data_IF_489241298551
#
_entry.id   IF_489241298551
#
_cell.length_a   1.000
_cell.length_b   1.000
_cell.length_c   1.000
_cell.angle_alpha   90.00
_cell.angle_beta   90.00
_cell.angle_gamma   90.00
#
_symmetry.space_group_name_H-M   'P 1'
#
loop_
_entity.id
_entity.type
_entity.pdbx_description
1 polymer ?
#
# COMPACT_ATOMS: atom_id res chain seq x y z
N UNK A 1 -5.54 12.10 61.10
CA UNK A 1 -6.46 11.20 59.98
C UNK A 1 -6.01 10.95 58.80
N UNK A 2 -5.53 10.42 58.10
CA UNK A 2 -5.43 10.04 56.91
C UNK A 2 -5.73 7.91 56.60
N UNK A 3 -6.75 8.10 56.06
CA UNK A 3 -7.72 7.35 55.57
C UNK A 3 -7.07 7.33 54.09
N UNK A 4 -6.17 6.00 53.87
CA UNK A 4 -5.62 6.28 52.75
C UNK A 4 -7.17 5.04 51.55
N UNK A 5 -7.64 6.01 50.41
CA UNK A 5 -8.39 5.38 49.39
C UNK A 5 -7.45 4.18 49.07
N UNK A 6 -8.32 3.26 49.34
CA UNK A 6 -8.09 1.98 48.35
C UNK A 6 -8.80 1.88 47.71
N UNK A 7 -8.73 2.84 46.42
CA UNK A 7 -9.71 3.34 45.03
C UNK A 7 -8.95 1.44 44.56
N UNK A 8 -9.99 0.61 44.49
CA UNK A 8 -9.87 -0.46 43.40
C UNK A 8 -10.08 0.20 41.91
N UNK A 9 -8.83 0.21 41.52
CA UNK A 9 -8.90 0.99 39.60
C UNK A 9 -10.02 -0.72 38.95
N UNK A 10 -10.90 -0.44 39.05
CA UNK A 10 -11.92 -0.43 38.66
C UNK A 10 -11.70 -0.42 36.57
N UNK A 11 -10.86 -0.91 35.94
CA UNK A 11 -10.63 0.19 34.74
C UNK A 11 -11.99 -0.01 33.84
N UNK A 12 -12.06 1.45 32.91
CA UNK A 12 -13.13 1.33 31.77
C UNK A 12 -13.63 0.32 31.02
N UNK A 13 -14.43 0.35 30.47
CA UNK A 13 -15.20 -0.28 30.15
C UNK A 13 -15.88 0.14 28.77
N UNK A 14 -15.99 -0.39 27.39
CA UNK A 14 -16.70 -0.13 26.35
C UNK A 14 -18.51 -0.30 26.69
N UNK A 15 -19.02 0.79 26.65
CA UNK A 15 -20.54 0.86 27.05
C UNK A 15 -20.83 1.32 28.41
N UNK A 16 -20.03 1.76 29.05
CA UNK A 16 -19.83 2.26 30.46
C UNK A 16 -20.41 3.36 30.29
N UNK A 17 -21.33 4.52 31.45
CA UNK A 17 -22.00 5.45 31.21
C UNK A 17 -20.66 6.31 31.62
N UNK A 18 -21.26 7.91 31.38
CA UNK A 18 -20.22 8.93 32.17
C UNK A 18 -20.28 9.06 33.86
N UNK A 19 -21.35 8.39 34.20
CA UNK A 19 -20.95 8.46 35.92
C UNK A 19 -20.30 7.24 36.31
N UNK A 20 -20.42 6.24 35.71
CA UNK A 20 -19.17 5.27 35.81
C UNK A 20 -17.80 5.00 35.46
N UNK A 21 -17.94 5.74 34.31
CA UNK A 21 -15.85 6.69 34.04
C UNK A 21 -15.68 7.48 35.13
N UNK A 22 -16.68 8.52 35.33
CA UNK A 22 -16.32 9.22 36.41
C UNK A 22 -15.76 8.90 37.95
N UNK A 23 -16.66 7.63 38.32
CA UNK A 23 -16.26 6.78 39.36
C UNK A 23 -15.10 5.97 39.30
N UNK A 24 -14.60 5.34 38.47
CA UNK A 24 -13.30 4.81 37.91
C UNK A 24 -11.79 5.60 37.70
N UNK A 25 -12.36 6.90 37.16
CA UNK A 25 -11.41 7.65 36.67
C UNK A 25 -10.96 9.12 37.36
N UNK A 26 -11.92 9.29 38.21
CA UNK A 26 -12.16 10.59 39.09
C UNK A 26 -12.77 11.90 37.91
N UNK A 27 -12.73 12.70 38.79
CA UNK A 27 -13.08 14.02 37.48
C UNK A 27 -12.13 14.35 36.37
N UNK A 28 -12.94 14.78 35.52
CA UNK A 28 -11.95 14.82 34.07
C UNK A 28 -11.67 16.31 34.16
N UNK A 29 -10.08 16.25 33.84
CA UNK A 29 -9.38 17.98 33.40
C UNK A 29 -10.26 18.56 31.89
N UNK A 30 -10.25 17.88 31.33
CA UNK A 30 -11.87 18.77 30.35
C UNK A 30 -12.44 17.75 29.69
N UNK A 31 -13.27 18.63 29.24
CA UNK A 31 -14.90 18.04 28.91
C UNK A 31 -15.00 18.52 26.99
N UNK A 32 -14.92 17.99 26.39
CA UNK A 32 -14.74 19.05 24.96
C UNK A 32 -16.49 17.76 24.38
N UNK A 33 -17.06 18.44 23.80
CA UNK A 33 -18.71 18.31 22.97
C UNK A 33 -18.44 18.87 21.95
N UNK A 34 -18.30 17.79 20.79
CA UNK A 34 -18.08 17.59 19.71
C UNK A 34 -19.53 17.04 18.69
N UNK A 35 -20.81 17.92 18.30
CA UNK A 35 -21.66 17.00 17.57
C UNK A 35 -22.54 16.46 18.94
N UNK A 36 -22.38 14.85 18.30
CA UNK A 36 -23.14 14.01 19.53
C UNK A 36 -22.00 13.02 20.19
N UNK A 37 -20.70 13.79 19.89
CA UNK A 37 -19.79 13.01 20.73
C UNK A 37 -18.84 14.13 21.96
N UNK A 38 -18.72 13.05 23.18
CA UNK A 38 -18.49 13.65 24.46
C UNK A 38 -16.74 13.40 24.25
N UNK A 39 -16.28 14.19 24.49
CA UNK A 39 -14.63 13.88 24.72
C UNK A 39 -14.26 14.28 26.14
N UNK A 40 -13.59 13.19 26.93
CA UNK A 40 -13.18 13.41 28.33
C UNK A 40 -11.82 12.90 28.63
N UNK A 41 -11.00 13.76 29.04
CA UNK A 41 -9.68 14.14 29.22
C UNK A 41 -9.36 13.64 30.30
N UNK A 42 -8.35 12.84 30.82
CA UNK A 42 -8.14 12.74 32.27
C UNK A 42 -6.34 12.87 32.78
N UNK A 43 -5.96 13.59 34.10
CA UNK A 43 -4.68 14.10 34.03
C UNK A 43 -3.87 12.98 34.17
N UNK A 44 -3.89 11.57 33.74
CA UNK A 44 -3.08 10.30 33.23
C UNK A 44 -2.55 10.24 32.08
N UNK A 45 -3.36 11.59 31.07
CA UNK A 45 -3.01 11.43 30.09
C UNK A 45 -4.19 10.33 28.72
N UNK A 46 -5.07 9.57 29.80
CA UNK A 46 -6.40 8.92 29.06
C UNK A 46 -7.36 9.61 28.30
N UNK A 47 -7.77 9.23 27.17
CA UNK A 47 -9.22 9.96 27.24
C UNK A 47 -10.38 8.67 26.70
N UNK A 48 -11.19 9.34 27.15
CA UNK A 48 -12.31 8.54 26.83
C UNK A 48 -13.38 9.25 25.23
N UNK A 49 -14.40 8.68 24.61
CA UNK A 49 -15.50 9.09 23.95
C UNK A 49 -16.39 8.43 24.20
N UNK A 50 -17.56 9.18 24.15
CA UNK A 50 -18.81 9.11 24.71
C UNK A 50 -19.55 9.53 23.34
N UNK A 51 -20.41 8.60 22.99
CA UNK A 51 -21.43 8.57 21.98
C UNK A 51 -22.70 8.19 22.34
N UNK A 52 -23.68 9.30 22.31
CA UNK A 52 -24.87 9.08 23.03
C UNK A 52 -24.99 8.74 24.09
N UNK A 53 -23.79 9.68 25.15
CA UNK A 53 -23.36 9.12 26.92
C UNK A 53 -22.75 7.59 27.15
N UNK A 54 -22.77 7.11 26.07
CA UNK A 54 -21.99 5.69 25.98
C UNK A 54 -20.46 5.75 25.42
N UNK A 55 -19.43 4.85 26.34
CA UNK A 55 -18.03 4.94 25.82
C UNK A 55 -17.63 4.01 24.68
N UNK A 56 -17.35 4.70 23.72
CA UNK A 56 -17.19 3.70 22.41
C UNK A 56 -15.70 3.84 22.02
N UNK A 57 -15.17 5.05 22.50
CA UNK A 57 -13.34 4.62 22.64
C UNK A 57 -12.57 4.92 23.49
N UNK A 58 -11.74 4.61 23.58
CA UNK A 58 -10.34 4.72 24.85
C UNK A 58 -8.74 4.91 24.39
N UNK A 59 -8.46 5.81 24.40
CA UNK A 59 -7.05 6.01 24.52
C UNK A 59 -6.30 6.26 26.23
N UNK A 60 -4.96 5.50 25.44
CA UNK A 60 -4.28 5.63 26.72
C UNK A 60 -5.30 5.37 28.27
N UNK A 61 -6.20 4.46 28.49
CA UNK A 61 -6.83 4.24 29.76
C UNK A 61 -6.76 2.73 29.99
N UNK A 62 -6.25 2.52 31.41
CA UNK A 62 -6.33 1.32 31.64
C UNK A 62 -7.55 0.23 31.54
N UNK A 63 -7.76 -0.31 30.54
CA UNK A 63 -8.36 -1.16 30.06
C UNK A 63 -8.76 -2.32 31.34
N UNK A 64 -10.33 -2.28 32.07
CA UNK A 64 -10.20 -3.75 32.83
C UNK A 64 -10.11 -5.08 32.22
N UNK A 65 -8.97 -5.88 31.79
CA UNK A 65 -8.48 -7.20 32.11
C UNK A 65 -9.83 -7.92 32.71
N UNK A 66 -10.77 -8.57 32.10
CA UNK A 66 -12.07 -9.12 32.74
C UNK A 66 -11.08 -10.63 32.80
N UNK A 67 -10.83 -10.54 34.51
CA UNK A 67 -10.54 -11.57 35.08
C UNK A 67 -11.24 -11.95 35.92
N UNK A 68 -12.49 -13.52 35.49
CA UNK A 68 -13.03 -13.83 36.50
C UNK A 68 -14.92 -13.88 37.11
N UNK A 69 -15.49 -14.54 36.30
CA UNK A 69 -16.33 -15.47 36.83
C UNK A 69 -17.38 -16.13 35.69
N UNK A 70 -17.59 -17.50 35.19
CA UNK A 70 -16.72 -18.55 35.86
C UNK A 70 -17.44 -19.92 35.02
N UNK A 71 -17.16 -21.00 35.23
CA UNK A 71 -17.58 -22.29 33.54
C UNK A 71 -18.64 -22.90 33.88
N UNK A 72 -18.62 -23.13 31.79
CA UNK A 72 -19.78 -24.39 31.98
C UNK A 72 -19.56 -25.21 30.78
N UNK A 73 -19.99 -26.03 30.63
CA UNK A 73 -19.01 -27.44 30.19
C UNK A 73 -18.60 -27.47 28.52
N UNK A 74 -17.60 -28.56 28.45
CA UNK A 74 -17.64 -28.88 26.93
C UNK A 74 -18.49 -29.98 26.68
N UNK A 75 -18.45 -29.42 24.89
CA UNK A 75 -19.50 -30.13 24.23
C UNK A 75 -18.61 -30.80 23.28
N UNK A 76 -17.88 -32.40 23.35
CA UNK A 76 -17.19 -32.72 22.26
C UNK A 76 -17.66 -32.83 21.31
N UNK A 77 -16.54 -33.43 19.99
CA UNK A 77 -16.50 -34.11 18.56
C UNK A 77 -17.67 -33.70 17.45
N UNK A 78 -17.40 -33.33 16.49
CA UNK A 78 -17.05 -34.48 15.01
C UNK A 78 -16.38 -33.64 14.21
N UNK A 79 -14.87 -33.85 14.06
CA UNK A 79 -13.84 -34.73 13.08
C UNK A 79 -14.02 -35.84 12.51
N UNK A 80 -14.19 -36.53 11.25
CA UNK A 80 -13.29 -36.17 10.49
C UNK A 80 -13.01 -36.63 9.14
N UNK A 81 -12.28 -36.64 8.22
CA UNK A 81 -11.94 -36.96 6.97
C UNK A 81 -12.98 -36.77 5.86
N UNK A 82 -12.63 -36.51 4.69
CA UNK A 82 -10.98 -37.21 3.79
C UNK A 82 -10.99 -36.69 2.17
N UNK A 83 -10.12 -37.00 1.68
CA UNK A 83 -9.73 -36.98 0.13
C UNK A 83 -9.97 -35.41 -0.64
N UNK A 84 -8.76 -35.79 -1.23
CA UNK A 84 -7.81 -35.78 -2.56
C UNK A 84 -8.48 -35.44 -3.78
N UNK A 85 -7.58 -34.59 -4.00
CA UNK A 85 -6.85 -34.64 -4.96
C UNK A 85 -7.13 -35.70 -6.14
N UNK A 86 -6.96 -35.34 -7.60
CA UNK A 86 -6.78 -36.40 -8.99
C UNK A 86 -7.13 -34.88 -10.48
N UNK A 87 -5.91 -34.53 -10.59
CA UNK A 87 -5.66 -34.33 -11.94
C UNK A 87 -4.72 -36.03 -12.42
N UNK A 88 -4.48 -36.38 -13.53
CA UNK A 88 -5.49 -36.06 -14.77
C UNK A 88 -5.35 -37.86 -15.44
N UNK A 89 -6.42 -38.07 -16.39
CA UNK A 89 -6.08 -39.27 -16.93
C UNK A 89 -6.09 -39.52 -18.73
N UNK A 90 -5.59 -39.66 -19.13
CA UNK A 90 -5.22 -39.59 -20.69
C UNK A 90 -6.13 -41.26 -21.54
N UNK A 91 -6.46 -40.92 -22.43
CA UNK A 91 -6.45 -41.86 -23.73
C UNK A 91 -7.39 -40.81 -24.93
N UNK A 92 -7.08 -41.12 -25.77
CA UNK A 92 -6.23 -41.84 -26.91
C UNK A 92 -7.22 -43.22 -27.45
N UNK A 93 -8.13 -43.01 -28.60
CA UNK A 93 -8.05 -43.63 -29.93
C UNK A 93 -8.73 -42.84 -31.24
N UNK A 94 -8.00 -42.82 -32.00
CA UNK A 94 -7.89 -43.41 -33.02
C UNK A 94 -9.12 -43.63 -33.58
N UNK A 95 -9.05 -43.67 -34.69
CA UNK A 95 -8.55 -43.71 -36.45
C UNK A 95 -9.09 -42.95 -37.34
N UNK A 96 -8.87 -42.54 -38.49
CA UNK A 96 -9.03 -42.56 -40.07
C UNK A 96 -8.00 -42.29 -40.57
N UNK A 97 -7.42 -43.39 -41.12
CA UNK A 97 -6.56 -43.59 -42.11
C UNK A 97 -7.02 -43.92 -43.53
N UNK A 98 -6.38 -42.56 -44.40
CA UNK A 98 -6.89 -43.11 -46.07
C UNK A 98 -5.54 -42.17 -46.62
N UNK A 99 -4.88 -43.91 -46.71
CA UNK A 99 -3.50 -43.76 -47.89
C UNK A 99 -3.81 -43.92 -49.00
N UNK A 100 -3.73 -42.81 -50.54
CA UNK A 100 -2.19 -43.13 -51.09
C UNK A 100 -2.43 -42.61 -52.43
N UNK A 101 -1.66 -41.98 -53.50
CA UNK A 101 -0.25 -42.16 -53.34
C UNK A 101 0.29 -40.97 -54.30
N UNK A 102 1.71 -41.62 -54.04
CA UNK A 102 1.85 -40.04 -54.82
C UNK A 102 2.31 -40.46 -55.87
N UNK A 103 3.02 -39.79 -57.42
CA UNK A 103 4.32 -39.62 -57.69
C UNK A 103 4.88 -38.45 -58.58
N UNK A 104 6.03 -38.51 -58.72
CA UNK A 104 7.04 -37.64 -59.48
C UNK A 104 6.94 -36.38 -59.11
N UNK A 105 8.19 -36.01 -58.36
CA UNK A 105 9.30 -35.31 -59.25
C UNK A 105 9.64 -33.97 -59.85
N UNK A 106 10.00 -32.95 -58.31
CA UNK A 106 10.81 -32.02 -59.39
C UNK A 106 11.64 -31.79 -58.12
N UNK A 107 12.78 -31.56 -58.31
CA UNK A 107 13.88 -31.16 -56.94
C UNK A 107 14.14 -30.06 -57.31
N UNK A 108 13.30 -29.66 -56.11
CA UNK A 108 13.54 -28.56 -55.46
C UNK A 108 15.42 -28.69 -54.54
N UNK A 109 16.17 -27.48 -54.76
CA UNK A 109 17.49 -27.51 -54.23
C UNK A 109 16.93 -27.82 -52.77
N UNK A 110 17.44 -28.35 -51.82
CA UNK A 110 17.36 -28.31 -50.55
C UNK A 110 18.42 -27.32 -49.77
N UNK A 111 18.02 -26.24 -49.82
CA UNK A 111 18.98 -25.65 -49.09
C UNK A 111 19.17 -26.01 -47.99
N UNK A 112 20.85 -26.25 -47.75
CA UNK A 112 20.96 -26.97 -46.47
C UNK A 112 20.67 -26.19 -45.40
N UNK A 113 20.11 -26.55 -44.36
CA UNK A 113 20.15 -26.05 -42.99
C UNK A 113 21.22 -25.27 -42.42
N UNK A 114 20.84 -23.87 -42.44
CA UNK A 114 22.08 -23.18 -41.95
C UNK A 114 22.78 -23.67 -40.79
N UNK A 115 23.66 -23.81 -40.62
CA UNK A 115 24.35 -24.72 -39.66
C UNK A 115 24.08 -23.47 -38.53
N UNK A 116 24.64 -24.61 -36.93
CA UNK A 116 24.04 -23.60 -36.01
C UNK A 116 25.15 -22.62 -35.67
N UNK A 117 26.29 -22.70 -36.26
CA UNK A 117 27.21 -21.50 -36.46
C UNK A 117 26.79 -20.35 -37.24
N UNK A 118 26.24 -20.64 -38.43
CA UNK A 118 25.58 -19.59 -39.62
C UNK A 118 24.26 -18.80 -38.81
N UNK A 119 23.36 -19.45 -38.23
CA UNK A 119 22.09 -18.87 -37.12
C UNK A 119 23.34 -18.66 -36.16
N UNK A 120 23.97 -18.56 -35.59
CA UNK A 120 24.65 -17.75 -34.49
C UNK A 120 25.63 -16.11 -34.83
N UNK A 121 25.80 -16.42 -35.83
CA UNK A 121 26.81 -15.60 -35.84
C UNK A 121 25.39 -14.64 -37.41
N UNK A 122 25.29 -14.70 -37.96
CA UNK A 122 23.54 -14.42 -38.13
C UNK A 122 22.64 -13.46 -37.46
N UNK A 123 22.44 -13.96 -35.66
CA UNK A 123 21.88 -13.46 -34.88
C UNK A 123 22.89 -12.78 -34.15
N UNK A 124 24.16 -12.60 -34.10
CA UNK A 124 25.20 -11.32 -33.61
C UNK A 124 25.36 -10.80 -34.76
N UNK A 125 25.18 -10.34 -35.64
CA UNK A 125 25.67 -9.37 -37.06
C UNK A 125 23.84 -8.87 -37.20
N UNK A 126 22.77 -9.20 -36.87
CA UNK A 126 21.40 -8.67 -36.66
C UNK A 126 21.03 -8.21 -35.21
N UNK A 127 22.14 -6.61 -34.80
CA UNK A 127 21.57 -5.79 -34.73
C UNK A 127 22.52 -5.03 -34.08
N UNK A 128 23.47 -3.67 -34.86
CA UNK A 128 23.46 -2.89 -34.28
C UNK A 128 22.07 -2.42 -33.03
N UNK A 129 22.66 -2.84 -32.15
CA UNK A 129 21.47 -2.11 -30.92
C UNK A 129 22.01 -0.92 -30.50
N UNK A 130 20.62 -0.15 -30.91
CA UNK A 130 20.87 1.27 -31.47
C UNK A 130 20.51 1.80 -30.13
N UNK A 131 21.86 1.73 -29.60
CA UNK A 131 21.82 2.44 -28.16
C UNK A 131 20.86 3.59 -27.67
N UNK A 132 19.70 3.99 -27.22
CA UNK A 132 19.26 5.19 -27.79
C UNK A 132 20.06 6.59 -27.51
N UNK A 133 20.40 7.46 -28.13
CA UNK A 133 21.17 8.49 -27.89
C UNK A 133 20.67 8.99 -26.57
N UNK A 134 21.74 9.42 -25.98
CA UNK A 134 22.02 9.62 -24.77
C UNK A 134 20.77 10.83 -24.19
N UNK A 135 20.77 11.65 -25.52
CA UNK A 135 19.63 12.52 -25.37
C UNK A 135 18.18 12.00 -25.34
N UNK A 136 18.21 11.21 -26.03
CA UNK A 136 16.45 10.67 -26.06
C UNK A 136 16.17 10.17 -24.67
N UNK A 137 17.43 9.08 -23.98
CA UNK A 137 16.96 8.84 -22.85
C UNK A 137 16.90 9.88 -21.59
N UNK A 138 17.29 10.76 -21.54
CA UNK A 138 17.24 12.17 -20.76
C UNK A 138 15.98 12.75 -21.07
N UNK A 139 15.07 13.01 -22.18
CA UNK A 139 14.25 14.02 -22.57
C UNK A 139 13.18 12.98 -22.14
N UNK A 140 13.31 11.79 -22.16
CA UNK A 140 12.23 10.84 -21.59
C UNK A 140 11.69 10.61 -20.04
N UNK A 141 13.33 10.77 -20.02
CA UNK A 141 13.24 10.82 -17.87
C UNK A 141 12.91 11.88 -17.22
N UNK A 142 13.07 13.10 -18.04
CA UNK A 142 12.73 14.84 -17.46
C UNK A 142 11.41 14.80 -17.99
N UNK A 143 10.76 14.44 -18.87
CA UNK A 143 9.04 14.31 -19.17
C UNK A 143 8.07 13.44 -18.08
N UNK A 144 9.25 12.50 -18.20
CA UNK A 144 8.78 11.40 -17.11
C UNK A 144 8.83 12.33 -15.87
N UNK A 145 9.66 12.86 -14.88
CA UNK A 145 9.90 13.36 -14.04
C UNK A 145 8.91 14.10 -14.05
N UNK A 146 8.49 15.57 -14.87
CA UNK A 146 7.80 16.39 -14.58
C UNK A 146 6.62 15.88 -14.72
N UNK A 147 5.76 14.86 -15.46
CA UNK A 147 4.30 14.40 -15.48
C UNK A 147 4.23 13.77 -13.82
N UNK A 148 5.07 12.82 -13.39
CA UNK A 148 4.56 12.40 -12.63
C UNK A 148 4.85 13.91 -11.06
N UNK A 149 5.46 14.64 -11.11
CA UNK A 149 5.32 15.58 -10.14
C UNK A 149 3.94 16.34 -10.52
N UNK A 150 3.52 16.61 -11.51
CA UNK A 150 2.19 17.25 -11.84
C UNK A 150 1.04 16.16 -11.29
N UNK A 151 1.14 14.56 -11.01
CA UNK A 151 0.34 13.87 -10.47
C UNK A 151 0.20 13.29 -8.95
N UNK A 152 1.78 13.89 -8.62
CA UNK A 152 1.78 13.97 -7.18
C UNK A 152 1.47 15.42 -6.78
N UNK A 153 1.20 16.37 -7.17
CA UNK A 153 1.03 17.54 -6.95
C UNK A 153 -0.99 17.35 -6.72
N UNK A 154 -1.71 16.39 -8.30
CA UNK A 154 -3.03 16.51 -7.89
C UNK A 154 -3.30 15.42 -7.22
N UNK A 155 -2.52 14.23 -6.65
CA UNK A 155 -2.46 13.39 -5.27
C UNK A 155 -2.72 14.37 -3.92
N UNK A 156 -1.86 14.81 -3.88
CA UNK A 156 -1.68 16.32 -2.65
C UNK A 156 -2.48 16.64 -2.47
N UNK A 157 -3.00 17.56 -3.25
CA UNK A 157 -4.44 18.48 -3.39
C UNK A 157 -5.83 17.86 -2.90
N UNK A 158 -5.78 16.73 -3.39
CA UNK A 158 -7.30 15.80 -3.21
C UNK A 158 -6.42 15.49 -1.64
N UNK A 159 -5.70 14.88 -1.55
CA UNK A 159 -5.50 14.39 -0.03
C UNK A 159 -5.48 15.91 0.78
N UNK A 160 -4.93 16.95 1.13
CA UNK A 160 -4.75 17.72 1.67
C UNK A 160 -6.49 18.73 1.62
N UNK A 161 -7.54 18.60 0.72
CA UNK A 161 -8.95 18.49 0.49
C UNK A 161 -9.72 17.53 1.24
N UNK A 162 -9.60 16.56 1.52
CA UNK A 162 -10.12 15.43 2.36
C UNK A 162 -9.62 15.93 3.84
N UNK A 163 -8.47 15.95 4.52
CA UNK A 163 -8.00 16.43 5.61
C UNK A 163 -8.16 17.93 6.36
N UNK A 164 -9.08 18.55 5.46
CA UNK A 164 -9.89 19.82 5.21
C UNK A 164 -8.50 21.14 5.80
N UNK A 165 -7.57 21.19 4.95
CA UNK A 165 -6.11 21.63 4.71
C UNK A 165 -6.29 21.98 3.69
N UNK A 166 -6.23 23.78 4.14
CA UNK A 166 -5.54 24.48 2.54
C UNK A 166 -4.33 24.36 2.57
N UNK A 167 -3.67 23.95 1.46
CA UNK A 167 -1.91 23.93 0.72
C UNK A 167 -2.64 24.95 -0.54
N UNK A 168 -1.58 25.79 -0.51
CA UNK A 168 -0.99 26.84 -1.91
C UNK A 168 -0.26 25.85 -2.60
N UNK A 169 -0.70 26.27 -4.16
CA UNK A 169 0.14 25.01 -5.39
C UNK A 169 1.59 25.09 -4.98
N UNK A 170 1.94 26.39 -4.19
CA UNK A 170 3.58 26.50 -4.13
C UNK A 170 4.28 26.19 -3.12
N UNK A 171 3.31 25.65 -2.01
CA UNK A 171 3.51 24.86 -1.11
C UNK A 171 3.59 23.48 -0.92
N UNK A 172 2.63 23.03 -2.05
CA UNK A 172 2.60 21.39 -2.57
C UNK A 172 3.66 21.29 -3.45
N UNK A 173 4.06 22.21 -4.01
CA UNK A 173 5.06 21.73 -5.09
C UNK A 173 7.10 21.29 -4.58
N UNK A 174 6.77 21.76 -3.09
CA UNK A 174 8.24 20.70 -2.35
C UNK A 174 8.33 19.61 -2.39
N UNK A 175 7.38 19.17 -1.55
CA UNK A 175 6.57 17.61 -1.26
C UNK A 175 6.91 16.99 -2.85
N UNK A 176 6.17 17.34 -3.59
CA UNK A 176 5.96 16.63 -5.02
C UNK A 176 7.35 15.91 -5.35
N UNK A 177 8.13 17.42 -5.54
CA UNK A 177 9.49 17.00 -6.45
C UNK A 177 10.63 16.77 -5.33
N UNK A 178 10.65 16.58 -4.05
CA UNK A 178 11.41 15.59 -3.16
C UNK A 178 10.76 14.37 -3.16
N UNK A 179 9.65 14.45 -3.44
CA UNK A 179 8.89 12.67 -3.74
C UNK A 179 9.60 11.94 -4.73
N UNK A 180 9.59 13.19 -5.55
CA UNK A 180 9.83 12.29 -7.25
C UNK A 180 11.33 12.18 -6.95
N UNK A 181 11.92 12.98 -6.74
CA UNK A 181 13.38 12.94 -6.18
C UNK A 181 13.89 11.39 -5.55
N UNK A 182 13.38 11.71 -5.14
CA UNK A 182 13.35 10.02 -3.99
C UNK A 182 12.89 8.79 -4.67
N UNK A 183 12.10 9.09 -5.08
CA UNK A 183 11.52 7.66 -6.27
C UNK A 183 12.53 7.55 -7.50
N UNK A 184 13.09 8.97 -8.19
CA UNK A 184 13.55 8.71 -9.10
C UNK A 184 15.01 8.24 -8.64
N UNK A 185 15.92 8.16 -7.07
CA UNK A 185 16.92 8.32 -7.32
C UNK A 185 17.03 6.79 -7.01
N UNK A 186 15.75 6.03 -6.41
CA UNK A 186 16.18 4.94 -6.04
C UNK A 186 15.93 4.30 -7.22
N UNK A 187 14.76 4.33 -8.06
CA UNK A 187 14.86 3.63 -9.27
C UNK A 187 16.25 3.45 -10.14
N UNK A 188 16.76 4.94 -10.46
CA UNK A 188 18.06 4.53 -10.81
C UNK A 188 19.28 4.03 -10.48
N UNK A 189 19.36 3.52 -8.49
CA UNK A 189 20.21 3.30 -8.07
C UNK A 189 19.82 1.28 -8.19
N UNK A 190 18.67 0.79 -8.38
CA UNK A 190 17.89 -0.28 -8.57
C UNK A 190 18.19 -0.79 -9.96
N UNK A 191 17.92 -0.02 -10.62
CA UNK A 191 18.73 -0.32 -12.06
C UNK A 191 19.74 -0.47 -12.35
N UNK A 192 20.76 0.17 -11.89
CA UNK A 192 22.09 0.30 -12.22
C UNK A 192 22.88 -0.06 -11.59
N UNK A 193 22.79 -0.54 -10.12
CA UNK A 193 23.74 -1.28 -8.99
C UNK A 193 22.86 -2.68 -9.09
N UNK A 194 21.88 -2.91 -8.75
CA UNK A 194 21.00 -4.31 -8.32
C UNK A 194 20.93 -4.99 -9.66
N UNK A 195 20.51 -4.56 -10.79
CA UNK A 195 20.09 -4.95 -11.80
C UNK A 195 18.45 -5.36 -11.20
N UNK A 196 17.79 -4.68 -10.68
CA UNK A 196 16.09 -5.04 -10.13
C UNK A 196 15.34 -3.80 -10.56
N UNK A 197 14.32 -3.93 -11.21
CA UNK A 197 13.34 -3.22 -11.32
C UNK A 197 12.70 -2.13 -10.20
N UNK A 198 12.87 -2.37 -9.38
CA UNK A 198 12.64 -1.70 -8.52
C UNK A 198 12.36 -2.62 -6.93
N UNK A 199 12.88 -1.62 -5.88
CA UNK A 199 12.46 -2.77 -4.45
C UNK A 199 10.76 -1.43 -4.00
N UNK A 200 9.87 -1.61 -4.49
CA UNK A 200 8.67 -0.96 -4.15
C UNK A 200 8.32 -0.66 -3.34
N UNK A 201 8.48 -1.83 -2.14
CA UNK A 201 8.38 -1.20 -0.73
C UNK A 201 9.22 -0.51 0.27
N UNK A 202 10.77 -0.76 0.21
CA UNK A 202 11.47 0.09 0.38
C UNK A 202 11.81 1.91 -0.44
N UNK A 203 11.36 1.54 -1.33
CA UNK A 203 11.45 3.06 -1.75
C UNK A 203 10.25 3.56 -1.62
N UNK A 204 9.32 3.58 -1.58
CA UNK A 204 7.74 3.87 -1.21
C UNK A 204 7.42 4.10 0.46
N UNK A 205 8.14 3.21 1.29
CA UNK A 205 8.58 3.88 2.79
C UNK A 205 9.44 5.11 3.12
N UNK A 206 10.62 4.83 2.16
CA UNK A 206 11.14 6.16 2.02
C UNK A 206 10.87 6.91 1.17
N UNK A 207 10.23 7.02 0.41
CA UNK A 207 9.20 8.61 -0.22
C UNK A 207 8.24 8.68 1.05
N UNK A 208 7.41 7.88 1.66
CA UNK A 208 6.65 8.44 2.60
C UNK A 208 7.52 8.98 3.66
N UNK A 209 8.76 8.68 4.28
CA UNK A 209 8.73 9.17 5.26
C UNK A 209 9.57 10.56 4.93
N UNK A 210 9.75 10.82 3.59
CA UNK A 210 10.86 12.39 2.75
C UNK A 210 9.21 13.09 2.76
N UNK A 211 8.09 12.70 2.29
CA UNK A 211 7.33 13.22 1.92
C UNK A 211 6.61 13.85 3.21
N UNK A 212 6.45 12.71 4.46
CA UNK A 212 6.13 14.01 5.34
C UNK A 212 6.94 14.47 6.40
N UNK A 213 7.97 14.42 6.17
CA UNK A 213 9.41 15.57 6.77
C UNK A 213 9.53 17.34 5.95
N UNK A 214 8.87 16.62 4.97
CA UNK A 214 8.83 17.85 3.84
C UNK A 214 7.51 18.81 4.12
N UNK A 215 6.39 18.18 4.46
CA UNK A 215 4.80 18.04 4.35
C UNK A 215 5.01 19.17 6.08
N UNK A 216 5.68 18.66 6.90
CA UNK A 216 5.94 19.32 8.42
C UNK A 216 6.63 20.42 8.46
N UNK A 217 7.73 21.06 7.67
CA UNK A 217 8.07 21.54 7.28
C UNK A 217 7.50 22.80 6.19
N UNK A 218 7.14 22.76 5.02
CA UNK A 218 6.54 23.18 4.12
C UNK A 218 5.21 24.41 4.56
N UNK A 219 4.33 23.15 5.18
CA UNK A 219 2.79 23.51 5.37
C UNK A 219 2.79 24.11 6.82
N UNK A 220 2.39 25.06 7.09
CA UNK A 220 2.24 26.05 8.30
C UNK A 220 0.45 25.29 8.84
N UNK A 221 0.23 24.38 8.04
CA UNK A 221 -0.69 23.77 8.78
C UNK A 221 -0.41 22.20 9.44
N UNK A 222 -0.67 22.15 10.83
CA UNK A 222 -1.25 21.17 11.22
C UNK A 222 -0.61 20.13 11.62
N UNK A 223 -0.46 20.07 13.48
CA UNK A 223 -0.32 18.91 14.02
C UNK A 223 0.01 17.41 13.30
N UNK A 224 1.31 16.85 13.63
CA UNK A 224 1.87 15.69 13.56
C UNK A 224 1.01 14.49 12.76
N UNK A 225 -0.47 14.55 13.44
CA UNK A 225 -1.42 13.39 13.13
C UNK A 225 -1.94 13.75 11.91
N UNK A 226 -2.34 15.21 11.28
CA UNK A 226 -2.94 15.43 10.31
C UNK A 226 -1.48 14.99 9.27
N UNK A 227 -0.50 15.80 9.42
CA UNK A 227 0.47 15.38 7.90
C UNK A 227 0.61 14.30 7.66
N UNK A 228 0.40 13.38 8.83
CA UNK A 228 0.43 11.80 8.78
C UNK A 228 -0.42 11.11 8.30
N UNK A 229 -1.79 11.57 8.28
CA UNK A 229 -3.28 11.03 7.60
C UNK A 229 -2.72 11.83 5.95
N UNK A 230 -2.34 12.87 5.71
CA UNK A 230 -2.11 13.21 4.14
C UNK A 230 -1.16 12.48 3.39
N UNK A 231 0.27 12.29 3.83
CA UNK A 231 0.86 11.83 3.53
C UNK A 231 0.56 10.57 2.95
N UNK A 232 -0.19 9.44 4.08
CA UNK A 232 -0.73 8.40 3.96
C UNK A 232 -1.77 8.33 2.80
N UNK A 233 -2.76 9.00 2.86
CA UNK A 233 -3.77 9.32 1.95
C UNK A 233 -2.88 9.48 0.73
N UNK A 234 -1.94 10.41 0.39
CA UNK A 234 -1.72 10.91 -0.88
C UNK A 234 -0.30 9.57 -1.30
N UNK A 235 -0.09 8.63 -0.41
CA UNK A 235 0.74 7.41 -0.98
C UNK A 235 -0.45 6.45 -1.48
N UNK A 236 -1.37 6.01 -0.51
CA UNK A 236 -2.12 4.86 -0.83
C UNK A 236 -3.12 5.50 -2.56
N UNK A 237 -3.27 6.97 -2.17
CA UNK A 237 -3.61 7.51 -3.98
C UNK A 237 -2.70 6.91 -4.97
N UNK A 238 -1.19 6.94 -5.22
CA UNK A 238 -0.47 7.22 -5.52
C UNK A 238 -0.22 5.81 -6.30
N UNK A 239 -0.09 4.84 -5.44
CA UNK A 239 -0.27 3.51 -5.59
C UNK A 239 -0.97 3.26 -6.63
N UNK A 240 -2.49 3.62 -5.95
CA UNK A 240 -3.96 3.14 -6.53
C UNK A 240 -3.91 3.89 -8.29
N UNK A 241 -3.24 5.27 -8.44
CA UNK A 241 -3.32 5.64 -9.79
C UNK A 241 -2.21 5.76 -10.64
N UNK A 242 -1.05 4.97 -9.59
CA UNK A 242 0.57 4.31 -10.63
C UNK A 242 -0.73 2.71 -11.22
N UNK A 243 -0.99 2.17 -10.63
CA UNK A 243 -1.38 0.75 -10.84
C UNK A 243 -2.29 0.90 -11.90
N UNK A 244 -3.86 1.78 -11.88
CA UNK A 244 -4.57 2.06 -13.24
C UNK A 244 -3.77 2.34 -14.24
N UNK A 245 -2.99 3.46 -13.70
CA UNK A 245 -1.70 3.70 -15.09
C UNK A 245 -1.17 2.81 -15.86
N UNK A 246 -0.58 1.58 -15.09
CA UNK A 246 0.09 0.69 -15.61
C UNK A 246 -1.08 -0.47 -16.22
N UNK A 247 -2.06 -0.94 -16.03
CA UNK A 247 -3.25 -1.46 -16.35
C UNK A 247 -3.70 -0.69 -17.65
N UNK A 248 -3.78 0.09 -17.61
CA UNK A 248 -3.87 1.37 -18.87
C UNK A 248 -3.16 1.09 -20.31
N UNK A 249 -1.61 1.55 -19.84
CA UNK A 249 -0.70 0.90 -20.42
C UNK A 249 -0.63 -0.48 -21.06
N UNK A 250 -0.55 -1.16 -20.08
CA UNK A 250 -0.51 -2.75 -20.92
C UNK A 250 -1.72 -3.20 -21.71
N UNK A 251 -2.87 -2.42 -21.12
CA UNK A 251 -3.81 -3.25 -22.40
C UNK A 251 -3.87 -2.20 -23.99
N UNK A 252 -3.17 -0.77 -23.83
CA UNK A 252 -3.06 -0.23 -24.75
C UNK A 252 -1.89 -0.82 -25.60
N UNK A 253 -1.00 -1.27 -24.75
CA UNK A 253 -0.12 -2.12 -25.94
C UNK A 253 -0.47 -3.61 -26.29
N UNK A 254 -1.51 -4.34 -26.21
CA UNK A 254 -2.06 -5.77 -25.98
C UNK A 254 -3.15 -5.92 -27.74
#
# INVERSE_FOLDING_TARGET
MALANVLVAAGVREGMTRLEVEASMGKPVSVLLRGNRLVLSYPNGGRVELIEGRVVDMLHVPVATDAQALPVPPVSEAEPADSEESEPDQSVDEMKNVQEPSPKGAVVPVAKPPTLEERLTAMQERAPQERPALGGILLVVLIGGVIRIVIVMVVLKLAFKWADVHAEWGQMFLPALADTIVRSTFEFVGTAVLHVMSWFYFDEATAYIVLLIVLMKTTHACTLSRAVGVAAAAKLMSIVVGGMVMVYVMHALS
#
